data_IF_501062781693
#
_entry.id   IF_501062781693
#
_cell.length_a   1.000
_cell.length_b   1.000
_cell.length_c   1.000
_cell.angle_alpha   90.00
_cell.angle_beta   90.00
_cell.angle_gamma   90.00
#
_symmetry.space_group_name_H-M   'P 1'
#
loop_
_entity.id
_entity.type
_entity.pdbx_description
1 polymer ?
#
# COMPACT_ATOMS: atom_id res chain seq x y z
N UNK A 1 -1.20 12.37 17.21
CA UNK A 1 -1.41 13.50 17.89
C UNK A 1 -2.22 13.27 19.22
N UNK A 2 -3.27 12.42 19.72
CA UNK A 2 -3.56 12.66 21.27
C UNK A 2 -2.76 11.26 21.81
N UNK A 3 -1.75 10.76 21.55
CA UNK A 3 -0.77 10.04 22.61
C UNK A 3 0.29 10.93 22.95
N UNK A 4 1.11 11.90 22.20
CA UNK A 4 2.73 12.56 22.60
C UNK A 4 1.99 13.33 23.74
N UNK A 5 3.02 13.09 24.69
CA UNK A 5 3.06 14.44 25.82
C UNK A 5 3.72 15.82 25.60
N UNK A 6 4.47 15.43 24.62
CA UNK A 6 4.85 16.81 23.89
C UNK A 6 4.31 17.20 22.78
N UNK A 7 3.56 17.20 22.39
CA UNK A 7 2.50 17.39 21.08
C UNK A 7 3.25 17.78 19.84
N UNK A 8 4.28 16.94 19.62
CA UNK A 8 5.04 16.51 18.93
C UNK A 8 4.05 15.37 17.57
N UNK A 9 4.57 15.44 16.21
CA UNK A 9 4.15 14.28 15.61
C UNK A 9 5.06 13.76 14.90
N UNK A 10 5.75 12.67 15.61
CA UNK A 10 6.79 11.87 14.87
C UNK A 10 6.29 11.21 13.94
N UNK A 11 5.27 10.78 13.58
CA UNK A 11 4.67 10.31 12.38
C UNK A 11 5.16 11.21 11.16
N UNK A 12 4.84 12.40 10.54
CA UNK A 12 4.68 13.59 10.00
C UNK A 12 6.43 13.62 9.52
N UNK A 13 7.27 13.94 10.68
CA UNK A 13 8.71 13.68 10.81
C UNK A 13 8.91 12.55 9.80
N UNK A 14 8.81 11.53 10.09
CA UNK A 14 9.14 10.21 9.81
C UNK A 14 8.46 9.94 8.37
N UNK A 15 7.34 10.06 7.54
CA UNK A 15 6.95 10.38 6.27
C UNK A 15 7.61 11.76 5.33
N UNK A 16 8.01 13.03 6.22
CA UNK A 16 8.60 13.74 5.00
C UNK A 16 10.04 13.29 4.92
N UNK A 17 10.86 12.25 5.55
CA UNK A 17 12.25 12.00 5.55
C UNK A 17 12.05 11.16 4.81
N UNK A 18 10.98 10.21 4.84
CA UNK A 18 11.12 8.67 3.32
C UNK A 18 10.63 9.58 2.54
N UNK A 19 9.70 10.72 2.29
CA UNK A 19 9.62 11.18 1.11
C UNK A 19 10.37 12.18 0.34
N UNK A 20 11.75 12.19 1.39
CA UNK A 20 12.85 13.05 0.46
C UNK A 20 13.74 11.78 0.12
N UNK A 21 13.52 10.92 0.48
CA UNK A 21 14.93 9.37 0.47
C UNK A 21 13.73 9.01 -1.15
N UNK A 22 12.52 9.20 -1.09
CA UNK A 22 12.09 8.20 -2.13
C UNK A 22 12.08 9.52 -3.74
N UNK A 23 11.71 10.39 -3.27
CA UNK A 23 11.42 11.55 -4.82
C UNK A 23 12.89 12.13 -4.97
N UNK A 24 13.48 12.33 -4.06
CA UNK A 24 14.46 13.06 -4.32
C UNK A 24 16.10 12.22 -4.04
N UNK A 25 16.46 11.53 -3.67
CA UNK A 25 17.45 9.99 -3.26
C UNK A 25 17.07 9.05 -4.31
N UNK A 26 16.06 9.00 -5.07
CA UNK A 26 15.43 8.06 -5.65
C UNK A 26 15.80 6.64 -4.75
N UNK A 27 16.19 6.62 -3.40
CA UNK A 27 16.09 5.49 -2.67
C UNK A 27 14.97 4.77 -1.88
N UNK A 28 14.45 3.80 -2.98
CA UNK A 28 13.33 2.99 -2.21
C UNK A 28 13.77 1.48 -2.40
N UNK A 29 13.26 0.85 -1.27
CA UNK A 29 13.08 -0.46 -1.16
C UNK A 29 12.38 -1.29 -2.50
N UNK A 30 13.02 -2.02 -3.06
CA UNK A 30 12.94 -2.69 -4.19
C UNK A 30 11.29 -3.22 -4.28
N UNK A 31 10.73 -3.90 -3.46
CA UNK A 31 9.02 -4.11 -3.36
C UNK A 31 8.25 -2.78 -3.50
N UNK A 32 8.77 -1.77 -3.23
CA UNK A 32 8.08 -0.22 -3.26
C UNK A 32 7.86 0.03 -4.77
N UNK A 33 8.92 -0.46 -5.47
CA UNK A 33 9.14 0.19 -7.10
C UNK A 33 7.95 -0.92 -7.35
N UNK A 34 7.93 -2.10 -7.13
CA UNK A 34 6.86 -2.96 -7.93
C UNK A 34 5.41 -2.64 -7.32
N UNK A 35 5.36 -1.97 -6.04
CA UNK A 35 4.43 -1.53 -6.02
C UNK A 35 3.98 0.05 -6.86
N UNK A 36 4.70 0.94 -6.99
CA UNK A 36 4.42 2.18 -7.50
C UNK A 36 3.80 1.70 -9.37
N UNK A 37 4.47 0.61 -9.60
CA UNK A 37 4.85 0.21 -10.91
C UNK A 37 3.06 -0.29 -10.96
N UNK A 38 2.11 -1.05 -9.91
CA UNK A 38 0.89 -1.68 -10.21
C UNK A 38 0.43 -0.76 -9.92
N UNK A 39 0.21 0.41 -9.00
CA UNK A 39 -0.25 1.50 -8.80
C UNK A 39 -0.87 2.13 -10.03
N UNK A 40 0.44 2.68 -11.06
CA UNK A 40 0.15 3.87 -12.01
C UNK A 40 -0.74 2.81 -12.92
N UNK A 41 -0.42 1.52 -13.09
CA UNK A 41 -0.64 0.76 -14.48
C UNK A 41 -2.11 0.48 -14.40
N UNK A 42 -2.53 -0.32 -12.90
CA UNK A 42 -3.68 -0.71 -12.52
C UNK A 42 -4.84 -0.60 -11.70
N UNK A 43 -4.07 0.87 -11.12
CA UNK A 43 -4.96 1.51 -9.75
C UNK A 43 -4.63 0.46 -8.44
N UNK A 44 -4.04 -0.17 -8.56
CA UNK A 44 -3.96 -0.81 -7.13
C UNK A 44 -2.60 -2.03 -6.77
N UNK A 45 -1.98 -1.38 -5.74
CA UNK A 45 -0.65 -2.19 -5.41
C UNK A 45 -0.42 -3.21 -5.70
N UNK A 46 -1.53 -4.30 -5.64
CA UNK A 46 -1.45 -5.90 -6.19
C UNK A 46 -1.18 -6.00 -7.27
N UNK A 47 -0.97 -6.87 -7.55
CA UNK A 47 -0.05 -7.08 -9.22
C UNK A 47 -1.34 -8.46 -9.58
N UNK A 48 -2.51 -8.01 -9.09
CA UNK A 48 -4.21 -9.21 -9.44
C UNK A 48 -4.89 -8.07 -10.28
N UNK A 49 -5.22 -8.26 -11.77
CA UNK A 49 -6.38 -8.00 -12.05
C UNK A 49 -8.14 -7.53 -11.35
N UNK A 50 -8.96 -6.72 -11.65
CA UNK A 50 -9.66 -6.32 -10.97
C UNK A 50 -10.74 -7.75 -11.10
N UNK A 51 -10.67 -8.41 -12.26
CA UNK A 51 -11.36 -9.50 -12.38
C UNK A 51 -10.86 -10.69 -11.47
N UNK A 52 -9.87 -10.56 -11.07
CA UNK A 52 -9.68 -11.54 -10.58
C UNK A 52 -9.18 -11.16 -8.81
N UNK A 53 -9.48 -10.38 -8.65
CA UNK A 53 -9.76 -9.79 -7.45
C UNK A 53 -11.12 -10.22 -7.14
N UNK A 54 -12.07 -10.19 -7.80
CA UNK A 54 -13.21 -10.58 -7.07
C UNK A 54 -13.49 -11.90 -6.98
N UNK A 55 -12.81 -13.16 -7.66
CA UNK A 55 -12.42 -14.03 -7.59
C UNK A 55 -12.95 -15.10 -6.32
N UNK A 56 -12.46 -14.85 -5.46
CA UNK A 56 -12.60 -15.39 -3.91
C UNK A 56 -14.39 -15.26 -3.45
N UNK A 57 -14.72 -14.23 -3.79
CA UNK A 57 -15.91 -13.90 -3.42
C UNK A 57 -17.05 -14.76 -3.90
N UNK A 58 -16.74 -15.61 -5.64
CA UNK A 58 -17.28 -16.45 -6.13
C UNK A 58 -16.77 -17.71 -5.56
N UNK A 59 -15.41 -18.13 -4.95
CA UNK A 59 -15.08 -18.93 -4.51
C UNK A 59 -16.06 -19.71 -3.16
N UNK A 60 -16.52 -18.25 -2.57
CA UNK A 60 -16.97 -18.68 -0.99
C UNK A 60 -18.14 -18.59 -1.16
N UNK A 61 -19.04 -18.26 -2.21
CA UNK A 61 -20.41 -18.57 -2.12
C UNK A 61 -20.54 -20.39 -2.86
N UNK A 62 -19.82 -20.43 -3.32
CA UNK A 62 -19.78 -22.08 -3.71
C UNK A 62 -19.33 -23.23 -2.36
N UNK A 63 -18.87 -22.71 -1.33
CA UNK A 63 -18.77 -23.39 -0.27
C UNK A 63 -19.49 -23.71 1.04
N UNK A 64 -20.91 -22.55 0.80
CA UNK A 64 -21.81 -22.62 2.03
C UNK A 64 -22.57 -23.23 1.54
N UNK A 65 -22.05 -24.36 0.13
CA UNK A 65 -23.13 -25.97 0.64
C UNK A 65 -23.33 -26.92 0.97
N UNK A 66 -23.18 -27.13 2.32
CA UNK A 66 -23.10 -28.06 3.05
C UNK A 66 -24.58 -28.26 3.59
#
# INVERSE_FOLDING_TARGET
>A
VQECPVSINPLDIILQLRRYLVMEESNSPQEWTTMFGNVENNFAPWKVSPDDRDKWTSEMAGQDKF
#
